data_IF_435637132704
#
_entry.id   IF_435637132704
#
_cell.length_a   1.000
_cell.length_b   1.000
_cell.length_c   1.000
_cell.angle_alpha   90.00
_cell.angle_beta   90.00
_cell.angle_gamma   90.00
#
_symmetry.space_group_name_H-M   'P 1'
#
loop_
_entity.id
_entity.type
_entity.pdbx_description
1 polymer ?
#
# COMPACT_ATOMS: atom_id res chain seq x y z
N UNK A 1 5.09 -21.51 -26.29
CA UNK A 1 4.11 -22.27 -27.77
C UNK A 1 3.52 -21.49 -28.08
N UNK A 2 2.75 -21.41 -29.26
CA UNK A 2 2.15 -21.11 -30.02
C UNK A 2 0.43 -21.33 -29.73
N UNK A 3 -0.32 -20.91 -30.32
CA UNK A 3 -2.31 -21.53 -30.18
C UNK A 3 -2.13 -22.53 -31.02
N UNK A 4 -0.88 -23.41 -31.77
CA UNK A 4 -0.35 -24.48 -32.11
C UNK A 4 0.29 -25.38 -31.33
N UNK A 5 0.76 -24.97 -30.21
CA UNK A 5 1.26 -25.93 -29.23
C UNK A 5 2.67 -26.16 -29.70
N UNK A 6 3.20 -25.06 -30.79
CA UNK A 6 4.69 -25.28 -31.52
C UNK A 6 5.51 -24.13 -30.75
N UNK A 7 6.48 -25.02 -30.92
CA UNK A 7 8.02 -24.28 -29.90
C UNK A 7 8.05 -22.47 -30.62
N UNK A 8 8.14 -21.67 -30.15
CA UNK A 8 7.84 -20.33 -30.58
C UNK A 8 10.03 -20.09 -30.04
N UNK A 9 10.59 -19.40 -30.77
CA UNK A 9 11.99 -18.38 -30.45
C UNK A 9 11.46 -17.26 -30.32
N UNK A 10 11.83 -16.09 -29.27
CA UNK A 10 12.11 -14.89 -29.58
C UNK A 10 13.07 -14.61 -28.97
N UNK A 11 13.57 -13.22 -29.45
CA UNK A 11 14.54 -12.37 -29.17
C UNK A 11 14.37 -11.59 -27.94
N UNK A 12 13.10 -10.89 -27.53
CA UNK A 12 12.69 -10.89 -26.48
C UNK A 12 12.69 -10.97 -25.13
N UNK A 13 12.98 -10.18 -24.03
CA UNK A 13 12.83 -10.92 -22.62
C UNK A 13 11.73 -10.58 -21.97
N UNK A 14 10.88 -11.40 -21.48
CA UNK A 14 9.50 -11.12 -20.85
C UNK A 14 9.93 -10.12 -19.63
N UNK A 15 8.86 -9.59 -19.28
CA UNK A 15 8.97 -8.72 -18.14
C UNK A 15 9.19 -9.34 -16.94
N UNK A 16 8.49 -10.88 -16.39
CA UNK A 16 8.82 -11.22 -15.89
C UNK A 16 8.83 -12.86 -15.65
N UNK A 17 9.82 -13.28 -15.26
CA UNK A 17 9.85 -15.28 -14.92
C UNK A 17 9.31 -15.17 -14.10
N UNK A 18 9.54 -16.88 -13.73
CA UNK A 18 8.34 -17.91 -12.99
C UNK A 18 9.48 -17.40 -11.16
N UNK A 19 8.74 -16.84 -10.26
CA UNK A 19 9.00 -16.76 -8.97
C UNK A 19 9.38 -15.28 -8.56
N UNK A 20 9.01 -14.43 -9.72
CA UNK A 20 9.25 -13.01 -9.75
C UNK A 20 8.11 -12.30 -9.38
N UNK A 21 7.59 -11.04 -9.27
CA UNK A 21 6.70 -10.16 -9.16
C UNK A 21 7.46 -9.15 -9.93
N UNK A 22 6.06 -8.45 -10.86
CA UNK A 22 6.53 -7.21 -11.56
C UNK A 22 4.74 -6.72 -11.57
N UNK A 23 5.25 -5.52 -11.88
CA UNK A 23 3.57 -4.90 -12.34
C UNK A 23 3.58 -4.63 -13.68
N UNK A 24 2.47 -5.30 -14.07
CA UNK A 24 1.91 -5.35 -15.44
C UNK A 24 0.48 -4.92 -16.14
N UNK A 25 0.28 -4.61 -17.27
CA UNK A 25 -0.40 -3.36 -17.26
C UNK A 25 -1.48 -4.39 -18.08
N UNK A 26 -2.59 -4.67 -17.91
CA UNK A 26 -3.83 -5.32 -18.57
C UNK A 26 -4.17 -4.42 -20.07
N UNK A 27 -3.76 -5.26 -21.02
CA UNK A 27 -3.98 -4.65 -22.32
C UNK A 27 -5.66 -5.34 -22.63
N UNK A 28 -6.26 -6.04 -22.22
CA UNK A 28 -7.23 -6.48 -22.49
C UNK A 28 -8.34 -7.63 -21.44
N UNK A 29 -9.64 -7.21 -21.21
CA UNK A 29 -10.27 -8.28 -20.32
C UNK A 29 -11.14 -8.70 -21.50
N UNK A 30 -11.36 -10.44 -20.85
CA UNK A 30 -12.36 -11.46 -21.97
C UNK A 30 -13.37 -12.15 -21.29
N UNK A 31 -13.66 -13.21 -21.54
CA UNK A 31 -15.03 -14.25 -20.51
C UNK A 31 -14.14 -14.51 -19.73
N UNK A 32 -13.26 -15.44 -19.55
CA UNK A 32 -12.54 -16.27 -18.85
C UNK A 32 -11.43 -15.40 -17.92
N UNK A 33 -11.04 -13.95 -17.96
CA UNK A 33 -10.12 -13.32 -17.22
C UNK A 33 -9.52 -12.00 -18.03
N UNK A 34 -8.31 -11.89 -17.48
CA UNK A 34 -7.96 -10.77 -18.35
C UNK A 34 -6.31 -11.54 -19.12
N UNK A 35 -6.12 -10.55 -20.04
CA UNK A 35 -4.48 -10.65 -20.31
C UNK A 35 -3.40 -9.18 -20.59
N UNK A 36 -2.21 -9.25 -20.08
CA UNK A 36 -1.84 -8.61 -19.55
C UNK A 36 -0.55 -8.59 -20.48
N UNK A 37 0.07 -7.24 -20.94
CA UNK A 37 1.55 -7.25 -21.79
C UNK A 37 2.42 -7.56 -20.60
N UNK A 38 3.23 -8.33 -21.13
CA UNK A 38 4.71 -8.93 -20.50
C UNK A 38 5.52 -8.89 -20.99
N UNK A 39 5.51 -8.03 -22.00
CA UNK A 39 6.77 -7.93 -23.46
C UNK A 39 6.91 -8.99 -24.44
N UNK A 40 6.11 -10.10 -24.65
CA UNK A 40 6.05 -11.16 -25.51
C UNK A 40 4.96 -10.50 -26.19
N UNK A 41 4.88 -11.50 -27.82
CA UNK A 41 3.86 -11.17 -28.56
C UNK A 41 2.73 -11.97 -28.38
N UNK A 42 2.34 -12.77 -27.21
CA UNK A 42 1.40 -13.16 -26.43
C UNK A 42 0.87 -12.75 -25.67
N UNK A 43 -0.18 -11.83 -24.94
CA UNK A 43 -0.07 -11.09 -23.44
C UNK A 43 -0.52 -12.22 -22.53
N UNK A 44 0.08 -12.56 -21.16
CA UNK A 44 -0.13 -13.46 -20.05
C UNK A 44 -1.31 -13.38 -19.87
N UNK A 45 -2.15 -14.77 -19.74
CA UNK A 45 -3.23 -14.45 -19.12
C UNK A 45 -3.61 -14.87 -17.52
N UNK A 46 -4.27 -13.74 -16.88
CA UNK A 46 -4.73 -13.78 -15.27
C UNK A 46 -6.17 -14.75 -15.49
N UNK A 47 -6.43 -15.76 -14.85
CA UNK A 47 -7.70 -15.88 -14.76
C UNK A 47 -8.60 -15.57 -14.21
N UNK A 48 -10.10 -15.53 -13.55
CA UNK A 48 -10.76 -14.48 -12.68
C UNK A 48 -10.59 -15.10 -11.56
N UNK A 49 -10.25 -16.60 -11.26
CA UNK A 49 -9.77 -16.91 -10.43
C UNK A 49 -8.42 -16.23 -9.05
N UNK A 50 -7.63 -16.01 -10.22
CA UNK A 50 -6.74 -15.19 -9.43
C UNK A 50 -6.42 -14.03 -9.65
N UNK A 51 -7.64 -13.32 -9.87
CA UNK A 51 -7.83 -11.60 -9.22
C UNK A 51 -8.10 -11.91 -7.71
N UNK A 52 -8.01 -10.28 -7.94
CA UNK A 52 -8.25 -9.66 -6.22
C UNK A 52 -9.25 -8.67 -5.96
N UNK A 53 -9.36 -8.65 -6.96
CA UNK A 53 -10.58 -7.57 -7.92
C UNK A 53 -10.85 -7.36 -9.10
N UNK A 54 -11.92 -6.77 -9.71
CA UNK A 54 -12.15 -6.65 -11.08
C UNK A 54 -11.20 -5.74 -11.85
N UNK A 55 -11.04 -6.22 -12.90
CA UNK A 55 -9.81 -5.52 -13.76
C UNK A 55 -10.68 -4.90 -15.27
N UNK A 56 -10.13 -3.73 -15.67
CA UNK A 56 -10.22 -2.77 -16.98
C UNK A 56 -8.69 -2.86 -17.71
N UNK A 57 -8.90 -2.85 -18.99
CA UNK A 57 -8.00 -2.49 -19.98
C UNK A 57 -7.02 -0.83 -19.63
N UNK A 58 -5.78 -1.26 -19.48
CA UNK A 58 -4.94 0.58 -18.62
C UNK A 58 -4.78 0.08 -16.92
N UNK A 59 -5.50 -0.94 -16.67
CA UNK A 59 -5.06 -1.41 -15.13
C UNK A 59 -3.58 -1.85 -14.80
N UNK A 60 -2.66 -1.27 -14.28
CA UNK A 60 -1.51 -1.60 -13.59
C UNK A 60 -1.76 -2.95 -12.14
N UNK A 61 -1.41 -3.64 -11.98
CA UNK A 61 -1.33 -5.09 -11.70
C UNK A 61 -0.53 -5.75 -10.67
N UNK A 62 -0.05 -6.18 -9.70
CA UNK A 62 1.40 -6.37 -9.12
C UNK A 62 0.46 -7.99 -9.63
N UNK A 63 1.40 -8.73 -10.11
CA UNK A 63 1.85 -10.33 -10.27
C UNK A 63 2.91 -10.99 -10.51
N UNK A 64 2.44 -12.30 -10.33
CA UNK A 64 3.75 -13.33 -10.42
C UNK A 64 2.85 -14.64 -11.50
N UNK A 65 3.85 -15.40 -11.84
CA UNK A 65 3.71 -16.26 -12.47
C UNK A 65 3.35 -17.89 -11.94
N UNK A 66 2.57 -18.45 -12.14
CA UNK A 66 2.08 -20.06 -11.84
C UNK A 66 1.99 -21.03 -13.01
N UNK A 67 2.53 -22.27 -12.64
CA UNK A 67 2.28 -22.79 -13.90
C UNK A 67 0.58 -23.66 -13.42
N UNK A 68 -0.21 -23.55 -14.59
CA UNK A 68 -1.65 -24.07 -14.42
C UNK A 68 -1.63 -25.82 -14.58
N UNK A 69 -3.03 -26.36 -14.41
CA UNK A 69 -2.78 -27.96 -14.29
C UNK A 69 -2.90 -28.37 -15.74
N UNK A 70 -2.64 -27.39 -16.93
CA UNK A 70 -2.69 -27.92 -18.18
C UNK A 70 -0.99 -27.62 -18.98
N UNK A 71 -0.16 -27.20 -17.76
CA UNK A 71 1.17 -26.87 -18.12
C UNK A 71 1.52 -25.66 -18.90
N UNK A 72 0.31 -24.34 -18.71
CA UNK A 72 0.88 -23.40 -18.98
C UNK A 72 0.93 -22.38 -17.94
N UNK A 73 1.84 -20.96 -18.24
CA UNK A 73 2.11 -20.37 -17.53
C UNK A 73 0.95 -19.27 -17.82
N UNK A 74 0.90 -18.77 -16.50
CA UNK A 74 -0.50 -17.64 -16.41
C UNK A 74 -0.33 -17.05 -14.80
N UNK A 75 -0.99 -15.75 -14.84
CA UNK A 75 -0.38 -14.97 -13.84
C UNK A 75 -1.33 -14.68 -13.03
N UNK A 76 -0.92 -14.65 -11.79
CA UNK A 76 -1.67 -14.53 -10.29
C UNK A 76 -1.61 -13.42 -9.23
N UNK A 77 -2.43 -12.53 -8.75
CA UNK A 77 -2.46 -11.30 -8.18
C UNK A 77 -2.42 -12.08 -6.82
N UNK A 78 -2.68 -13.15 -6.34
CA UNK A 78 -2.19 -13.53 -5.31
C UNK A 78 -0.68 -14.11 -4.70
N UNK A 79 -0.42 -12.70 -4.58
CA UNK A 79 0.95 -12.43 -4.39
C UNK A 79 1.80 -12.90 -2.99
N UNK A 80 0.95 -13.28 -1.74
CA UNK A 80 1.66 -13.33 -0.90
C UNK A 80 2.48 -14.40 -0.62
N UNK A 81 2.95 -15.44 -1.54
CA UNK A 81 3.61 -16.73 -1.09
C UNK A 81 4.81 -16.30 -2.25
N UNK A 82 4.84 -14.98 -2.69
CA UNK A 82 5.94 -14.65 -4.00
C UNK A 82 6.91 -13.81 -3.25
N UNK A 83 6.03 -12.74 -1.85
CA UNK A 83 6.91 -11.48 -1.48
C UNK A 83 8.15 -11.91 -0.75
N UNK A 84 9.18 -11.35 -0.45
CA UNK A 84 10.41 -11.79 0.22
C UNK A 84 9.74 -10.97 1.61
N UNK A 85 10.85 -11.95 2.72
CA UNK A 85 10.53 -11.53 4.06
C UNK A 85 12.32 -10.93 4.47
N UNK A 86 13.23 -10.63 3.81
CA UNK A 86 14.98 -10.20 4.43
C UNK A 86 14.88 -8.92 3.59
N UNK A 87 13.67 -7.86 3.86
CA UNK A 87 13.59 -6.58 3.66
C UNK A 87 15.22 -6.06 3.70
N UNK A 88 15.72 -5.03 3.55
CA UNK A 88 17.03 -4.01 3.91
C UNK A 88 16.39 -3.09 5.01
N UNK A 89 15.40 -2.66 5.14
CA UNK A 89 14.80 -1.89 5.72
C UNK A 89 14.47 -2.25 7.56
N UNK A 90 14.69 -1.23 8.63
CA UNK A 90 14.12 -0.97 9.73
C UNK A 90 13.42 -0.23 10.35
N UNK A 91 13.16 -0.40 11.44
CA UNK A 91 11.88 0.42 12.43
C UNK A 91 12.43 1.62 12.21
N UNK A 92 11.02 2.87 11.48
CA UNK A 92 11.31 4.20 11.53
C UNK A 92 11.58 4.68 9.99
N UNK A 93 11.47 3.40 9.05
CA UNK A 93 12.11 3.67 7.52
C UNK A 93 10.42 4.31 7.05
N UNK A 94 10.94 5.40 6.19
CA UNK A 94 9.88 5.07 5.24
C UNK A 94 9.87 4.30 3.75
N UNK A 95 9.04 3.74 3.80
CA UNK A 95 8.78 3.13 2.51
C UNK A 95 8.11 3.04 1.78
N UNK A 96 7.85 2.93 0.23
CA UNK A 96 6.78 2.67 -0.57
C UNK A 96 6.05 1.49 -1.03
N UNK A 97 4.97 1.34 -0.88
CA UNK A 97 4.04 0.01 -1.08
C UNK A 97 3.13 -0.25 -1.97
N UNK A 98 2.77 -1.10 -2.96
CA UNK A 98 1.13 -1.63 -2.65
C UNK A 98 0.18 -2.17 -2.11
N UNK A 99 -1.14 -1.99 -2.23
CA UNK A 99 -1.67 -3.25 -1.68
C UNK A 99 -2.28 -3.69 -2.65
N UNK A 100 -1.98 -4.97 -2.40
CA UNK A 100 -2.84 -6.10 -3.13
C UNK A 100 -3.28 -7.04 -2.51
N UNK A 101 -3.69 -7.01 -1.01
CA UNK A 101 -5.15 -8.06 -0.58
C UNK A 101 -5.46 -6.56 0.80
N UNK A 102 -7.23 -6.81 1.37
CA UNK A 102 -7.76 -6.48 2.12
C UNK A 102 -8.38 -7.30 3.08
N UNK A 103 -8.08 -7.22 4.13
CA UNK A 103 -8.42 -8.73 5.26
C UNK A 103 -9.09 -8.37 6.23
N UNK A 104 -10.45 -8.32 6.63
CA UNK A 104 -11.09 -7.83 7.59
C UNK A 104 -10.71 -8.21 8.66
N UNK A 105 -10.13 -9.22 9.14
CA UNK A 105 -9.30 -9.68 9.98
C UNK A 105 -7.89 -9.28 10.92
N UNK A 106 -7.31 -8.97 9.83
CA UNK A 106 -5.48 -8.71 9.39
C UNK A 106 -5.53 -7.25 9.24
N UNK A 107 -6.19 -6.60 8.61
CA UNK A 107 -6.30 -5.57 7.98
C UNK A 107 -5.42 -5.18 6.36
N UNK A 108 -4.29 -4.30 6.24
CA UNK A 108 -4.00 -4.55 4.71
C UNK A 108 -2.33 -4.72 4.65
N UNK A 109 -2.72 -5.70 3.37
CA UNK A 109 -1.44 -6.44 3.19
C UNK A 109 -0.75 -5.30 1.95
N UNK A 110 0.47 -5.11 2.13
CA UNK A 110 1.38 -4.13 1.44
C UNK A 110 2.18 -5.01 0.67
N UNK A 111 2.68 -4.81 -0.77
CA UNK A 111 3.98 -5.51 -1.37
C UNK A 111 4.96 -4.09 -1.12
N UNK A 112 5.94 -3.96 -0.31
CA UNK A 112 6.70 -2.88 -0.04
C UNK A 112 8.01 -2.91 -1.21
N UNK A 113 8.04 -1.91 -2.12
CA UNK A 113 8.50 -2.12 -3.12
C UNK A 113 8.38 -3.06 -4.06
N UNK A 114 7.11 -3.31 -4.50
CA UNK A 114 6.70 -4.19 -5.13
C UNK A 114 7.47 -6.15 -4.80
N UNK A 115 7.95 -6.10 -4.22
CA UNK A 115 9.11 -6.99 -3.63
C UNK A 115 9.09 -7.70 -2.06
N UNK A 116 8.36 -6.97 -0.96
CA UNK A 116 8.66 -7.21 0.40
C UNK A 116 7.34 -7.16 0.72
N UNK A 117 7.01 -8.26 1.80
CA UNK A 117 6.22 -8.62 2.87
C UNK A 117 5.44 -7.21 3.92
N UNK A 118 4.65 -6.74 3.86
CA UNK A 118 4.37 -5.49 4.91
C UNK A 118 2.57 -5.85 5.01
N UNK A 119 2.26 -5.32 6.29
CA UNK A 119 1.13 -5.78 6.54
C UNK A 119 0.59 -4.08 7.70
N UNK A 120 -0.26 -3.30 7.10
CA UNK A 120 -0.82 -2.01 7.87
C UNK A 120 -1.84 -3.22 8.50
N UNK A 121 -1.68 -3.42 10.10
CA UNK A 121 -3.01 -3.86 11.10
C UNK A 121 -4.20 -3.16 10.66
N UNK A 122 -4.99 -3.86 11.20
CA UNK A 122 -6.40 -3.74 11.33
C UNK A 122 -6.56 -2.59 11.83
N UNK A 123 -6.07 -2.46 13.37
CA UNK A 123 -6.07 -0.93 14.16
C UNK A 123 -5.73 -0.23 13.65
N UNK A 124 -4.89 -0.01 12.24
CA UNK A 124 -4.29 1.28 12.46
C UNK A 124 -5.00 1.66 10.82
N UNK A 125 -5.31 0.49 9.71
CA UNK A 125 -6.33 0.36 8.66
C UNK A 125 -7.25 1.87 9.25
N UNK A 126 -7.62 2.68 8.84
CA UNK A 126 -8.78 3.64 9.03
C UNK A 126 -8.95 4.42 8.40
N UNK A 127 -8.17 4.65 6.75
CA UNK A 127 -9.09 5.25 6.05
C UNK A 127 -8.95 3.80 4.34
N UNK A 128 -10.24 4.80 3.51
CA UNK A 128 -10.31 4.46 2.67
C UNK A 128 -9.41 3.18 1.80
N UNK A 129 -9.12 2.06 2.03
CA UNK A 129 -8.16 1.55 1.02
C UNK A 129 -8.60 0.94 0.23
N UNK A 130 -7.84 0.79 -1.36
CA UNK A 130 -7.93 -0.24 -2.58
C UNK A 130 -7.03 -1.04 -3.04
N UNK A 131 -7.41 -2.06 -3.70
CA UNK A 131 -6.41 -3.08 -3.76
C UNK A 131 -5.79 -2.35 -5.64
N UNK A 132 -4.50 -1.96 -5.34
CA UNK A 132 -3.74 -1.46 -6.58
C UNK A 132 -3.57 -0.18 -6.19
N UNK A 133 -3.56 0.47 -5.04
CA UNK A 133 -3.20 1.91 -4.84
C UNK A 133 -2.29 1.45 -4.24
N UNK A 134 -0.89 2.88 -4.40
CA UNK A 134 -0.06 2.91 -3.66
C UNK A 134 -0.10 4.17 -2.54
N UNK A 135 1.00 3.47 -1.55
CA UNK A 135 1.20 4.76 -0.66
C UNK A 135 2.30 4.59 0.26
N UNK A 136 2.56 5.70 0.56
CA UNK A 136 3.82 5.42 1.58
C UNK A 136 3.37 5.07 3.20
N UNK A 137 4.51 4.25 3.25
CA UNK A 137 4.10 3.73 5.11
C UNK A 137 5.69 4.02 5.97
N UNK A 138 5.01 4.17 6.95
CA UNK A 138 6.51 3.89 7.83
C UNK A 138 7.09 2.79 8.46
N UNK A 139 7.93 1.77 8.69
CA UNK A 139 8.08 0.52 9.56
C UNK A 139 7.96 0.95 10.49
N UNK A 140 7.13 0.05 11.23
CA UNK A 140 6.69 0.12 12.55
C UNK A 140 7.31 -1.12 13.23
N UNK A 141 7.74 -1.92 12.90
CA UNK A 141 8.03 -3.31 13.35
C UNK A 141 8.85 -4.15 12.37
N UNK A 142 9.72 -4.71 12.79
CA UNK A 142 10.23 -5.69 11.88
C UNK A 142 9.62 -6.97 12.47
N UNK A 143 9.61 -7.88 11.75
CA UNK A 143 9.13 -9.29 13.06
C UNK A 143 10.11 -10.57 12.89
N UNK A 144 10.69 -11.30 13.47
CA UNK A 144 11.08 -12.07 13.49
C UNK A 144 11.58 -13.15 12.48
N UNK A 145 10.19 -13.22 11.49
CA UNK A 145 10.50 -14.04 10.18
C UNK A 145 10.31 -13.03 9.08
N UNK A 146 11.00 -11.45 9.20
CA UNK A 146 11.50 -10.27 8.58
C UNK A 146 9.81 -9.97 7.83
N UNK A 147 9.07 -9.98 8.09
CA UNK A 147 7.98 -9.49 7.30
C UNK A 147 7.64 -8.09 8.10
N UNK A 148 7.45 -6.90 7.51
CA UNK A 148 7.46 -5.76 8.16
C UNK A 148 5.56 -5.30 8.88
N UNK A 149 5.52 -4.53 9.74
CA UNK A 149 4.35 -4.01 10.37
C UNK A 149 4.63 -3.09 9.85
N UNK A 150 3.47 -1.99 9.39
CA UNK A 150 3.61 -0.68 8.51
C UNK A 150 2.54 0.28 9.40
N UNK A 151 2.54 1.47 8.68
CA UNK A 151 1.83 2.81 9.51
C UNK A 151 1.61 3.60 8.47
N UNK A 152 0.48 3.79 7.98
CA UNK A 152 0.00 4.74 6.80
C UNK A 152 -0.06 5.83 7.65
N UNK A 153 -0.09 6.12 8.38
CA UNK A 153 -0.05 7.40 9.36
C UNK A 153 0.72 8.37 8.80
N UNK A 154 1.53 8.79 8.58
CA UNK A 154 2.75 9.40 7.90
C UNK A 154 1.65 10.62 7.88
N UNK A 155 1.00 11.40 6.95
CA UNK A 155 0.37 12.57 6.94
C UNK A 155 -0.20 12.99 8.46
N UNK A 156 -0.96 11.55 8.57
CA UNK A 156 -1.80 12.65 10.60
C UNK A 156 -0.68 12.43 11.49
N UNK A 157 0.46 11.71 11.31
CA UNK A 157 1.17 12.33 12.46
C UNK A 157 2.02 13.27 12.48
N UNK A 158 2.52 13.55 11.25
CA UNK A 158 3.23 14.95 10.88
C UNK A 158 2.08 16.02 10.66
N UNK A 159 0.90 15.50 10.97
CA UNK A 159 -0.33 17.25 10.68
C UNK A 159 -0.07 17.11 12.38
N UNK A 160 -0.34 16.44 13.31
CA UNK A 160 -0.02 16.19 14.87
C UNK A 160 0.88 17.18 15.19
N UNK A 161 2.54 16.79 14.82
CA UNK A 161 3.71 17.21 15.11
C UNK A 161 3.29 19.08 13.78
N UNK A 162 2.64 19.33 13.64
CA UNK A 162 2.82 20.28 13.30
C UNK A 162 1.76 21.34 13.80
N UNK A 163 0.29 20.77 14.12
CA UNK A 163 -0.56 21.58 14.50
C UNK A 163 -0.08 21.71 16.14
N UNK A 164 0.97 20.32 16.98
CA UNK A 164 1.61 20.70 18.14
C UNK A 164 2.18 21.98 18.19
N UNK A 165 3.54 21.99 17.09
CA UNK A 165 4.49 23.40 16.73
C UNK A 165 3.43 24.25 16.69
N UNK A 166 2.17 24.28 16.16
CA UNK A 166 1.35 25.97 15.95
C UNK A 166 0.95 26.07 17.28
N UNK A 167 0.14 25.20 17.82
CA UNK A 167 -0.33 25.45 19.41
C UNK A 167 0.80 26.07 20.17
N UNK A 168 2.37 25.32 19.74
CA UNK A 168 3.19 25.78 20.94
C UNK A 168 3.57 26.94 20.79
N UNK A 169 3.44 27.60 19.26
CA UNK A 169 3.71 29.04 19.33
C UNK A 169 2.56 30.19 19.55
N UNK A 170 1.41 29.38 19.51
CA UNK A 170 0.62 30.70 20.31
C UNK A 170 0.51 30.75 21.90
N UNK A 171 1.18 29.55 22.38
CA UNK A 171 1.41 29.57 23.78
C UNK A 171 2.13 30.50 24.27
N UNK A 172 3.12 30.43 23.20
CA UNK A 172 4.47 31.68 23.76
C UNK A 172 3.95 32.93 23.45
N UNK A 173 3.05 33.51 22.63
CA UNK A 173 2.46 34.42 22.26
C UNK A 173 1.73 35.03 23.27
N UNK A 174 1.14 34.15 24.02
CA UNK A 174 0.36 34.15 25.56
C UNK A 174 1.44 34.53 26.81
N UNK A 175 2.66 34.49 26.58
CA UNK A 175 3.52 34.25 27.45
C UNK A 175 3.68 33.08 28.15
N UNK A 176 3.19 31.35 27.72
CA UNK A 176 3.21 30.62 28.51
C UNK A 176 2.02 30.22 29.10
N UNK A 177 1.18 31.42 29.22
CA UNK A 177 0.16 30.66 29.29
C UNK A 177 -1.11 30.78 28.66
N UNK A 178 -2.17 30.47 28.02
CA UNK A 178 -3.67 29.88 27.40
C UNK A 178 -4.61 31.00 28.62
N UNK A 179 -5.07 31.70 27.87
CA UNK A 179 -6.38 31.94 28.72
C UNK A 179 -7.59 31.34 28.94
N UNK A 180 -7.71 30.22 28.38
CA UNK A 180 -8.63 29.14 28.30
C UNK A 180 -7.66 27.86 28.66
N UNK A 181 -8.53 26.65 28.34
CA UNK A 181 -8.08 25.35 28.86
C UNK A 181 -8.46 24.71 27.77
N UNK A 182 -8.62 22.95 27.93
CA UNK A 182 -8.69 22.15 27.04
C UNK A 182 -10.60 22.20 26.26
N UNK A 183 -11.23 22.77 27.26
CA UNK A 183 -12.48 23.11 27.17
C UNK A 183 -13.63 23.93 26.20
N UNK A 184 -12.09 24.92 25.63
CA UNK A 184 -12.74 25.87 25.25
C UNK A 184 -13.77 25.17 24.20
N UNK A 185 -14.33 26.52 23.50
CA UNK A 185 -15.49 26.46 22.27
C UNK A 185 -14.62 26.20 21.06
N UNK A 186 -15.20 25.42 20.03
CA UNK A 186 -14.65 24.83 18.95
C UNK A 186 -14.17 26.22 18.46
N UNK A 187 -15.51 27.65 18.72
CA UNK A 187 -15.15 28.50 18.12
C UNK A 187 -14.19 29.51 18.56
N UNK A 188 -13.45 29.32 19.43
CA UNK A 188 -12.36 29.75 20.22
C UNK A 188 -11.66 29.44 19.75
N UNK A 189 -10.93 27.94 19.50
CA UNK A 189 -10.30 26.69 19.18
C UNK A 189 -9.67 27.31 17.43
N UNK A 190 -10.85 27.45 16.67
CA UNK A 190 -11.04 27.71 15.54
C UNK A 190 -10.36 28.85 15.30
N UNK A 191 -10.72 30.38 16.13
CA UNK A 191 -10.24 31.51 15.49
C UNK A 191 -8.57 31.92 16.40
N UNK A 192 -8.60 31.08 17.41
CA UNK A 192 -6.72 31.79 18.21
C UNK A 192 -6.00 30.16 17.29
N UNK A 193 -6.20 29.27 16.80
CA UNK A 193 -5.22 28.10 16.33
C UNK A 193 -5.60 27.69 14.80
N UNK A 194 -7.24 28.09 14.22
CA UNK A 194 -6.64 27.62 12.99
C UNK A 194 -7.32 26.15 12.86
N UNK A 195 -7.68 25.63 13.94
CA UNK A 195 -7.74 23.85 14.38
C UNK A 195 -9.00 23.10 14.81
N UNK A 196 -9.44 22.69 14.58
CA UNK A 196 -11.04 21.55 14.91
C UNK A 196 -10.45 21.50 16.41
N UNK A 197 -12.01 21.10 17.16
CA UNK A 197 -11.53 20.99 18.59
C UNK A 197 -10.89 19.23 18.58
N UNK A 198 -10.72 18.61 17.50
CA UNK A 198 -10.34 17.15 17.86
C UNK A 198 -8.90 17.57 17.01
N UNK A 199 -8.55 18.16 16.61
CA UNK A 199 -7.19 18.38 16.15
C UNK A 199 -6.65 18.98 17.46
N UNK A 200 -7.06 20.06 17.77
CA UNK A 200 -6.42 20.73 18.78
C UNK A 200 -5.81 19.66 20.18
N UNK A 201 -6.92 18.67 20.48
CA UNK A 201 -6.82 17.72 21.64
C UNK A 201 -5.74 16.98 20.91
N UNK A 202 -5.46 16.93 20.01
CA UNK A 202 -4.44 15.33 19.68
C UNK A 202 -2.96 16.24 19.09
N UNK A 203 -2.95 17.47 18.95
CA UNK A 203 -1.75 18.48 19.34
C UNK A 203 -1.63 18.74 21.05
N UNK A 204 -2.32 18.83 21.64
CA UNK A 204 -1.90 19.18 23.00
C UNK A 204 -1.58 17.46 23.96
N UNK A 205 -2.23 16.49 23.22
CA UNK A 205 -1.64 15.15 23.66
C UNK A 205 -0.47 14.52 23.11
N UNK A 206 -0.06 15.61 22.14
CA UNK A 206 1.36 14.98 21.80
C UNK A 206 2.21 16.15 22.03
N UNK A 207 1.84 17.14 22.90
CA UNK A 207 2.94 17.95 23.76
C UNK A 207 3.49 17.63 25.02
N UNK A 208 2.35 16.64 25.85
CA UNK A 208 2.12 16.32 27.03
C UNK A 208 3.15 14.87 27.07
#
# INVERSE_FOLDING_TARGET
>A
RDSSDRLIATTREPKLVLGELAVLNVAATGKIGAFLDWGLEKDLFLPFKQQTRRLHPGDEVLVSLYIDKSDRLCATMKVYHFLKTNSPYVVGDIVKGRIYEISGNFGVFVAVDDRYSGLIPKREAQADYHVGQELECRVTEVKEDGKLSLSARGKAYEQIAIDAESVLSVIEEFAGVLPFDDKASPEVIQREFGLSKAAFKRAVGHLM
#
